data_IF_854871905520
#
_entry.id   IF_854871905520
#
_cell.length_a   1.000
_cell.length_b   1.000
_cell.length_c   1.000
_cell.angle_alpha   90.00
_cell.angle_beta   90.00
_cell.angle_gamma   90.00
#
_symmetry.space_group_name_H-M   'P 1'
#
loop_
_entity.id
_entity.type
_entity.pdbx_description
1 polymer ?
#
# COMPACT_ATOMS: atom_id res chain seq x y z
N UNK A 1 -6.45 -4.58 -0.51
CA UNK A 1 -6.05 -4.57 -1.99
C UNK A 1 -6.78 -5.17 -3.28
N UNK A 2 -5.86 -4.08 -4.34
CA UNK A 2 -6.22 -5.17 -5.99
C UNK A 2 -5.05 -4.38 -6.88
N UNK A 3 -4.32 -5.62 -7.71
CA UNK A 3 -3.92 -5.42 -8.49
C UNK A 3 -4.01 -6.48 -9.81
N UNK A 4 -3.64 -6.08 -11.02
CA UNK A 4 -3.75 -6.94 -11.86
C UNK A 4 -3.29 -8.13 -11.79
N UNK A 5 -3.76 -9.60 -12.17
CA UNK A 5 -3.09 -10.69 -12.08
C UNK A 5 -2.21 -11.21 -12.72
N UNK A 6 -1.98 -10.46 -14.05
CA UNK A 6 -0.99 -10.48 -15.33
C UNK A 6 -0.98 -9.37 -15.60
N UNK A 7 0.85 -9.42 -15.52
CA UNK A 7 1.09 -7.97 -15.92
C UNK A 7 2.28 -8.02 -16.72
N UNK A 8 2.41 -7.08 -18.05
CA UNK A 8 3.41 -7.54 -18.31
C UNK A 8 4.54 -7.02 -18.21
N UNK A 9 6.32 -7.75 -18.65
CA UNK A 9 7.20 -7.48 -18.38
C UNK A 9 7.28 -6.03 -18.53
N UNK A 10 7.88 -4.84 -17.97
CA UNK A 10 8.14 -3.33 -18.60
C UNK A 10 7.28 -2.46 -18.06
N UNK A 11 6.02 -2.99 -18.05
CA UNK A 11 4.77 -2.46 -17.68
C UNK A 11 4.73 -2.01 -16.04
N UNK A 12 4.08 -0.85 -15.84
CA UNK A 12 3.55 -0.19 -14.60
C UNK A 12 2.96 -1.15 -13.98
N UNK A 13 3.75 -2.01 -12.63
CA UNK A 13 2.27 -2.11 -11.79
C UNK A 13 1.47 -1.84 -10.63
N UNK A 14 0.28 -1.54 -11.28
CA UNK A 14 -0.79 -0.56 -10.75
C UNK A 14 -1.27 -1.47 -9.12
N UNK A 15 -1.00 -0.73 -8.14
CA UNK A 15 -1.87 -0.99 -6.92
C UNK A 15 -3.01 -0.33 -6.94
N UNK A 16 -4.35 -0.82 -6.79
CA UNK A 16 -5.57 -0.06 -6.47
C UNK A 16 -5.99 -0.10 -4.80
N UNK A 17 -5.43 0.53 -4.15
CA UNK A 17 -5.40 0.84 -2.51
C UNK A 17 -7.06 1.26 -2.51
N UNK A 18 -7.68 0.58 -1.29
CA UNK A 18 -9.23 1.56 -1.20
C UNK A 18 -9.41 1.36 0.24
N UNK A 19 -9.68 1.95 0.90
CA UNK A 19 -10.26 2.01 2.11
C UNK A 19 -11.93 2.18 2.18
N UNK A 20 -12.30 1.43 3.54
CA UNK A 20 -13.73 1.59 3.89
C UNK A 20 -13.95 1.48 5.14
N UNK A 21 -14.92 2.77 5.76
CA UNK A 21 -15.59 3.21 6.58
C UNK A 21 -16.94 1.97 6.48
N UNK A 22 -16.66 1.03 6.92
CA UNK A 22 -18.11 0.12 7.62
C UNK A 22 -18.50 0.63 8.26
N UNK A 23 -18.91 1.50 9.22
CA UNK A 23 -20.03 1.55 10.18
C UNK A 23 -20.32 3.09 10.63
N UNK A 24 -21.10 3.29 11.51
CA UNK A 24 -21.86 4.32 11.33
C UNK A 24 -21.45 5.47 11.63
N UNK A 25 -20.56 5.80 12.22
CA UNK A 25 -19.73 6.82 12.44
C UNK A 25 -18.69 7.08 11.62
N UNK A 26 -18.37 8.64 11.68
CA UNK A 26 -17.47 9.47 10.91
C UNK A 26 -16.14 8.62 11.84
N UNK A 27 -15.01 7.80 10.84
CA UNK A 27 -13.48 7.10 11.94
C UNK A 27 -12.49 7.70 10.36
N UNK A 28 -11.44 8.09 11.22
CA UNK A 28 -9.82 8.51 11.17
C UNK A 28 -9.06 7.51 10.59
N UNK A 29 -8.15 7.62 10.00
CA UNK A 29 -6.85 7.27 10.06
C UNK A 29 -5.78 7.78 9.84
N UNK A 30 -4.75 7.32 10.21
CA UNK A 30 -3.19 8.04 10.00
C UNK A 30 -3.17 7.81 8.40
N UNK A 31 -2.49 8.77 7.85
CA UNK A 31 -2.01 8.99 5.69
C UNK A 31 -0.82 8.32 6.15
N UNK A 32 0.21 8.10 7.05
CA UNK A 32 1.29 7.67 7.14
C UNK A 32 1.35 6.29 6.76
N UNK A 33 2.37 6.24 6.19
CA UNK A 33 2.91 4.49 5.46
C UNK A 33 1.43 4.00 4.90
N UNK A 34 0.83 4.76 3.77
CA UNK A 34 0.10 4.24 3.17
C UNK A 34 0.35 5.14 1.71
N UNK A 35 -0.26 4.65 0.77
CA UNK A 35 -0.78 4.96 -0.71
C UNK A 35 -1.27 6.47 -0.36
N UNK A 36 -1.86 7.20 0.38
CA UNK A 36 -2.32 8.38 0.62
C UNK A 36 -1.42 9.67 0.79
N UNK A 37 -0.18 9.37 0.51
CA UNK A 37 0.96 10.15 0.71
C UNK A 37 1.55 9.81 -0.16
N UNK A 38 2.53 11.16 -0.38
CA UNK A 38 3.90 10.53 -1.74
C UNK A 38 4.26 9.33 -1.24
N UNK A 39 5.03 8.48 -2.10
CA UNK A 39 5.71 7.80 -1.48
C UNK A 39 7.10 7.80 -0.65
N UNK A 40 7.04 7.72 0.86
CA UNK A 40 7.61 8.33 1.93
C UNK A 40 8.20 7.26 3.09
N UNK A 41 7.39 5.91 2.74
CA UNK A 41 8.23 4.60 3.49
C UNK A 41 7.96 3.92 2.68
N UNK A 42 8.45 2.34 3.15
CA UNK A 42 7.83 0.98 2.57
C UNK A 42 6.94 0.24 4.17
N UNK A 43 5.99 0.65 3.15
CA UNK A 43 4.68 0.33 3.67
C UNK A 43 3.93 -1.36 3.14
N UNK A 44 4.42 -1.92 2.20
CA UNK A 44 4.20 -2.78 1.70
C UNK A 44 5.26 -4.04 1.80
N UNK A 45 5.15 -5.43 2.18
CA UNK A 45 5.90 -6.35 1.82
C UNK A 45 5.86 -7.06 0.25
N UNK A 46 6.84 -7.32 -0.50
CA UNK A 46 6.57 -7.65 -1.47
C UNK A 46 7.71 -9.29 -1.38
N UNK A 47 7.10 -10.48 -2.08
CA UNK A 47 7.92 -11.40 -2.26
C UNK A 47 7.69 -11.78 -2.94
N UNK A 48 8.88 -12.34 -3.55
CA UNK A 48 8.35 -13.09 -5.26
C UNK A 48 8.28 -14.99 -5.02
N UNK A 49 8.06 -16.08 -5.58
CA UNK A 49 7.64 -17.02 -5.56
C UNK A 49 8.52 -18.00 -4.25
N UNK A 50 9.67 -17.56 -4.50
CA UNK A 50 10.83 -18.58 -3.62
C UNK A 50 11.24 -18.02 -2.45
N UNK A 51 9.74 -17.00 -1.94
CA UNK A 51 9.86 -16.68 -0.45
C UNK A 51 10.74 -14.64 0.01
N UNK A 52 11.75 -14.40 -1.05
CA UNK A 52 12.61 -13.61 -1.24
C UNK A 52 12.16 -11.97 -1.36
N UNK A 53 11.99 -11.17 -0.13
CA UNK A 53 11.94 -9.74 -0.20
C UNK A 53 12.07 -9.10 -1.80
N UNK A 54 11.28 -8.51 -2.41
CA UNK A 54 11.32 -7.33 -3.25
C UNK A 54 12.31 -6.14 -2.10
N UNK A 55 13.46 -5.71 -2.88
CA UNK A 55 13.95 -4.50 -2.44
C UNK A 55 13.12 -3.19 -2.56
N UNK A 56 13.33 -2.50 -1.27
CA UNK A 56 12.79 -0.93 -1.24
C UNK A 56 13.76 0.24 -1.40
N UNK A 57 13.33 0.78 -2.35
CA UNK A 57 14.40 1.89 -2.89
C UNK A 57 13.96 3.58 -2.59
N UNK A 58 12.56 3.64 -2.25
CA UNK A 58 12.04 4.37 -2.02
C UNK A 58 12.34 5.19 -0.79
N UNK A 59 12.19 6.51 -0.72
CA UNK A 59 12.58 7.46 0.84
C UNK A 59 12.17 7.07 2.25
N UNK A 60 12.51 7.62 2.74
CA UNK A 60 12.24 7.08 4.08
C UNK A 60 11.96 8.27 5.06
N UNK A 61 11.01 8.79 5.25
CA UNK A 61 10.78 10.07 5.65
C UNK A 61 10.55 9.62 7.68
N UNK A 62 11.65 10.92 8.08
CA UNK A 62 11.37 10.68 9.65
C UNK A 62 10.64 11.31 10.19
N UNK A 63 9.38 11.33 11.14
CA UNK A 63 8.52 11.64 11.58
C UNK A 63 8.50 12.26 13.02
N UNK A 64 8.10 13.29 13.10
CA UNK A 64 7.59 13.23 14.84
C UNK A 64 6.50 13.09 15.46
N UNK A 65 6.35 12.75 16.84
CA UNK A 65 5.01 11.79 17.55
C UNK A 65 5.02 12.92 18.29
N UNK A 66 3.73 13.22 18.68
CA UNK A 66 2.84 12.72 18.25
C UNK A 66 2.27 12.82 16.38
N UNK A 67 1.73 12.35 15.91
CA UNK A 67 1.15 12.92 14.81
C UNK A 67 0.35 14.16 14.75
N UNK A 68 0.64 14.97 14.04
CA UNK A 68 -0.57 16.57 13.73
C UNK A 68 -1.81 15.88 13.06
N UNK A 69 -2.70 16.92 13.66
CA UNK A 69 -3.64 16.92 13.26
C UNK A 69 -4.14 16.32 11.76
N UNK A 70 -3.43 17.27 10.46
CA UNK A 70 -3.61 16.72 9.41
C UNK A 70 -2.81 15.84 8.48
N UNK A 71 -1.91 15.08 9.69
CA UNK A 71 -2.09 13.96 9.14
C UNK A 71 -2.92 12.39 8.95
N UNK A 72 -3.95 12.78 9.58
CA UNK A 72 -5.48 11.98 9.35
C UNK A 72 -6.13 12.43 8.41
N UNK A 73 -7.15 10.95 7.92
CA UNK A 73 -8.26 11.25 7.06
C UNK A 73 -9.05 11.20 8.19
N UNK A 74 -10.01 12.07 7.46
CA UNK A 74 -11.60 11.42 7.83
C UNK A 74 -12.39 10.77 7.07
N UNK A 75 -13.08 9.50 6.86
CA UNK A 75 -13.82 8.88 6.75
C UNK A 75 -15.12 9.05 7.28
N UNK A 76 -16.42 9.62 5.73
CA UNK A 76 -17.45 9.63 6.72
C UNK A 76 -18.47 8.09 7.11
N UNK A 77 -19.10 7.99 7.46
CA UNK A 77 -20.49 6.39 7.44
C UNK A 77 -20.50 5.42 6.27
N UNK A 78 -20.06 5.00 5.86
CA UNK A 78 -20.41 4.30 4.89
C UNK A 78 -19.46 4.38 3.68
N UNK A 79 -18.76 5.31 3.83
CA UNK A 79 -17.58 6.26 2.87
C UNK A 79 -16.22 5.18 2.63
N UNK A 80 -16.05 5.66 1.40
CA UNK A 80 -14.74 4.75 0.94
C UNK A 80 -13.83 5.82 -0.07
N UNK A 81 -12.26 5.64 -0.12
CA UNK A 81 -11.36 6.62 -0.10
C UNK A 81 -10.85 5.62 -1.15
N UNK A 82 -10.10 5.61 -2.54
CA UNK A 82 -9.46 4.89 -3.12
C UNK A 82 -8.59 5.78 -3.77
N UNK A 83 -7.09 5.28 -4.00
CA UNK A 83 -5.92 5.54 -4.38
C UNK A 83 -5.26 4.34 -5.36
N UNK A 84 -5.02 4.80 -6.70
CA UNK A 84 -4.11 3.95 -7.15
C UNK A 84 -2.58 4.82 -7.35
N UNK A 85 -1.62 3.60 -7.07
CA UNK A 85 0.01 3.90 -7.08
C UNK A 85 0.59 2.64 -7.96
N UNK A 86 1.60 2.93 -8.63
CA UNK A 86 2.55 2.17 -9.33
C UNK A 86 3.62 2.02 -8.70
N UNK A 87 3.62 0.42 -8.12
CA UNK A 87 4.69 -0.57 -7.31
C UNK A 87 6.13 0.06 -7.83
N UNK A 88 6.36 0.21 -8.98
CA UNK A 88 7.62 0.57 -9.15
C UNK A 88 8.07 1.22 -8.77
N UNK A 89 7.51 2.44 -8.13
CA UNK A 89 7.88 3.70 -7.90
C UNK A 89 8.82 3.81 -6.67
N UNK A 90 8.77 2.18 -6.24
CA UNK A 90 9.29 2.18 -4.37
C UNK A 90 10.07 1.22 -4.32
N UNK A 91 9.26 -0.09 -5.56
CA UNK A 91 10.28 -1.49 -5.23
C UNK A 91 11.23 -1.52 -6.33
N UNK A 92 11.76 -2.63 -6.44
CA UNK A 92 12.65 -3.24 -7.45
C UNK A 92 12.21 -5.13 -8.08
N UNK A 93 11.07 -4.11 -9.45
CA UNK A 93 10.36 -5.39 -9.62
C UNK A 93 11.17 -5.48 -11.03
N UNK A 94 11.84 -6.45 -11.73
CA UNK A 94 12.39 -6.75 -12.74
C UNK A 94 12.50 -7.80 -13.57
N UNK A 95 12.38 -9.11 -12.50
CA UNK A 95 12.21 -10.34 -13.04
C UNK A 95 11.02 -10.95 -13.13
N UNK A 96 10.67 -11.90 -14.40
CA UNK A 96 9.48 -12.26 -14.49
C UNK A 96 8.98 -13.55 -13.36
N UNK A 97 8.03 -12.92 -12.93
CA UNK A 97 7.49 -14.36 -11.78
C UNK A 97 6.18 -13.97 -11.37
N UNK A 98 6.30 -15.22 -10.30
CA UNK A 98 5.12 -14.39 -9.61
C UNK A 98 5.38 -13.45 -8.01
N UNK A 99 4.62 -12.61 -7.78
CA UNK A 99 4.68 -11.76 -6.62
C UNK A 99 2.94 -11.81 -5.85
N UNK A 100 3.96 -11.62 -4.77
CA UNK A 100 2.90 -11.37 -3.40
C UNK A 100 3.16 -9.73 -2.35
N UNK A 101 2.08 -8.83 -2.76
CA UNK A 101 1.90 -7.98 -1.82
C UNK A 101 1.51 -7.81 -0.36
N UNK A 102 2.08 -7.71 0.77
CA UNK A 102 0.81 -7.72 1.75
C UNK A 102 1.18 -5.95 2.15
N UNK A 103 0.45 -5.87 3.06
CA UNK A 103 0.15 -4.43 3.91
C UNK A 103 0.69 -4.20 5.17
N UNK A 104 1.84 -3.65 5.38
CA UNK A 104 2.65 -3.89 7.06
C UNK A 104 2.80 -2.89 8.22
N UNK A 105 1.83 -1.79 7.18
CA UNK A 105 2.16 -0.57 8.24
C UNK A 105 0.30 -0.79 9.02
N UNK A 106 -0.09 -1.31 9.37
CA UNK A 106 -1.35 -1.33 10.06
C UNK A 106 -1.38 -1.11 11.39
N UNK A 107 -0.30 -0.82 12.06
CA UNK A 107 0.02 -0.69 13.46
C UNK A 107 0.09 1.06 13.55
N UNK A 108 0.92 1.45 11.93
CA UNK A 108 0.73 3.18 12.34
C UNK A 108 -0.51 3.93 11.69
N UNK A 109 -0.73 3.27 10.23
CA UNK A 109 -2.08 3.81 9.83
C UNK A 109 -3.18 3.44 10.98
N UNK A 110 -3.44 2.42 11.63
CA UNK A 110 -4.78 2.19 12.03
C UNK A 110 -5.91 1.58 11.27
N UNK A 111 -5.63 1.81 10.33
CA UNK A 111 -5.84 0.49 9.05
C UNK A 111 -6.25 -1.10 9.49
N UNK A 112 -7.04 -1.78 9.11
CA UNK A 112 -6.75 -2.94 9.02
C UNK A 112 -6.86 -3.86 7.59
N UNK A 113 -5.68 -4.94 7.31
CA UNK A 113 -6.26 -5.16 5.91
C UNK A 113 -5.66 -6.81 5.88
N UNK A 114 -6.98 -7.13 5.43
CA UNK A 114 -6.57 -8.46 5.95
C UNK A 114 -6.17 -10.01 4.74
N UNK A 115 -6.16 -9.48 3.82
CA UNK A 115 -6.02 -9.99 2.18
C UNK A 115 -4.82 -9.15 1.98
N UNK A 116 -3.55 -10.31 1.72
CA UNK A 116 -2.46 -9.87 0.58
C UNK A 116 -3.35 -10.03 -1.17
N UNK A 117 -2.41 -9.84 -2.08
CA UNK A 117 -2.65 -9.52 -3.38
C UNK A 117 -1.26 -10.48 -3.94
N UNK A 118 -1.99 -10.83 -5.19
CA UNK A 118 -0.90 -12.24 -6.23
C UNK A 118 -0.82 -11.23 -7.33
N UNK A 119 0.30 -11.38 -8.30
CA UNK A 119 0.12 -11.15 -9.67
C UNK A 119 1.46 -11.92 -10.25
N UNK A 120 1.22 -12.32 -11.62
CA UNK A 120 2.20 -12.71 -12.75
C UNK A 120 2.71 -11.53 -13.58
N UNK A 121 4.15 -11.31 -13.50
CA UNK A 121 4.90 -10.34 -14.15
C UNK A 121 5.72 -11.00 -15.09
N UNK A 122 5.22 -11.03 -16.47
CA UNK A 122 5.66 -12.06 -17.56
C UNK A 122 5.69 -11.03 -18.95
#
# INVERSE_FOLDING_TARGET
>A
MQVPGKIKVGDTIPLKFTVLNRTAMTRKFLKWQTPFEPLLSKYLDIQNELGEEVQYKGPMAKRVMPPPADAYISLKPNDSLVVKVNVLKGYDIHEPGKYKISYTSENVSGLKVLDSVNFEYR
#
